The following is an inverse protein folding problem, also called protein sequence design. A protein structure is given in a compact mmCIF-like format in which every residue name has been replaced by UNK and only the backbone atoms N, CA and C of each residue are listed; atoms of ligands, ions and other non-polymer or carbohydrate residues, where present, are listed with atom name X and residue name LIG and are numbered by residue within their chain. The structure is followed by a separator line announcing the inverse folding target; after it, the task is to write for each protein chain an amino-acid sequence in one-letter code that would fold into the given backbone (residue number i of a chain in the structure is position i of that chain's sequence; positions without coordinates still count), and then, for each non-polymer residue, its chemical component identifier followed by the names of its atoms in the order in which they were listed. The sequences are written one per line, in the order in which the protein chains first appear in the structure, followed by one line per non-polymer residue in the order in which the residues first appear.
data_IF_583575155528
#
_entry.id   IF_583575155528
#
_cell.length_a   1.000
_cell.length_b   1.000
_cell.length_c   1.000
_cell.angle_alpha   90.00
_cell.angle_beta   90.00
_cell.angle_gamma   90.00
#
_symmetry.space_group_name_H-M   'P 1'
#
loop_
_entity.id
_entity.type
_entity.pdbx_description
1 polymer ?
#
# COMPACT_ATOMS: atom_id res chain seq x y z
N UNK A 1 -6.90 40.38 -2.52
CA UNK A 1 -7.63 39.29 -2.88
C UNK A 1 -7.29 38.21 -3.39
N UNK A 2 -6.84 38.63 -5.08
CA UNK A 2 -6.45 37.59 -6.26
C UNK A 2 -5.31 36.92 -5.33
N UNK A 3 -4.41 37.32 -4.91
CA UNK A 3 -3.27 36.54 -4.18
C UNK A 3 -3.17 35.34 -3.53
N UNK A 4 -4.07 35.97 -2.28
CA UNK A 4 -4.40 35.06 -0.91
C UNK A 4 -5.11 33.99 -1.43
N UNK A 5 -6.17 34.10 -2.64
CA UNK A 5 -7.14 33.07 -2.90
C UNK A 5 -6.34 32.08 -3.77
N UNK A 6 -4.84 32.20 -4.23
CA UNK A 6 -4.27 31.38 -5.53
C UNK A 6 -3.17 30.90 -4.42
N UNK A 7 -3.41 31.64 -3.37
CA UNK A 7 -2.42 30.50 -2.10
C UNK A 7 -3.41 29.74 -1.45
N UNK A 8 -4.05 29.79 -1.50
CA UNK A 8 -5.26 28.85 -0.61
C UNK A 8 -5.88 27.48 -1.89
N UNK A 9 -5.87 27.79 -2.80
CA UNK A 9 -5.46 26.88 -4.14
C UNK A 9 -4.98 26.20 -3.73
N UNK A 10 -3.37 26.58 -4.26
CA UNK A 10 -2.36 25.96 -4.10
C UNK A 10 -2.34 24.88 -2.89
N UNK A 11 -2.41 25.87 -1.93
CA UNK A 11 -2.49 25.02 -0.13
C UNK A 11 -3.34 23.60 -0.62
N UNK A 12 -4.73 23.87 -0.90
CA UNK A 12 -6.14 22.87 -0.90
C UNK A 12 -5.81 21.81 -2.11
N UNK A 13 -4.79 22.11 -3.53
CA UNK A 13 -4.43 21.24 -4.15
C UNK A 13 -2.88 20.28 -3.79
N UNK A 14 -2.48 21.08 -3.22
CA UNK A 14 -1.17 19.86 -2.54
C UNK A 14 -1.73 19.51 -1.26
N UNK A 15 -2.58 19.48 -0.67
CA UNK A 15 -3.26 18.82 0.61
C UNK A 15 -3.80 17.82 -0.57
N UNK A 16 -4.84 17.82 -1.11
CA UNK A 16 -5.46 17.01 -1.72
C UNK A 16 -4.42 15.87 -2.34
N UNK A 17 -3.50 15.87 -3.28
CA UNK A 17 -2.39 15.35 -3.69
C UNK A 17 -2.02 14.32 -2.97
N UNK A 18 -1.73 14.73 -1.69
CA UNK A 18 -1.26 13.85 -0.49
C UNK A 18 -2.41 12.30 -0.46
N UNK A 19 -3.73 12.22 -0.80
CA UNK A 19 -4.24 11.77 -0.53
C UNK A 19 -4.92 11.22 -1.90
N UNK A 20 -4.45 11.46 -3.08
CA UNK A 20 -4.86 10.82 -4.67
C UNK A 20 -3.47 9.94 -5.23
N UNK A 21 -2.29 10.97 -4.45
CA UNK A 21 -0.49 9.74 -4.78
C UNK A 21 -0.43 8.69 -4.15
N UNK A 22 -1.41 8.23 -3.33
CA UNK A 22 -1.40 7.03 -2.39
C UNK A 22 -1.07 5.45 -3.44
N UNK A 23 -0.35 5.47 -4.00
CA UNK A 23 0.89 4.75 -4.87
C UNK A 23 1.72 4.40 -3.77
N UNK A 24 1.50 4.27 -2.42
CA UNK A 24 2.75 3.49 -1.18
C UNK A 24 3.16 1.91 -2.12
N UNK A 25 4.26 2.18 -2.05
CA UNK A 25 5.02 0.85 -2.55
C UNK A 25 5.08 -0.28 -1.53
N UNK A 26 3.59 -0.86 -1.43
CA UNK A 26 3.72 -1.88 -0.46
C UNK A 26 4.17 -3.26 -1.42
N UNK A 27 4.58 -4.09 -0.66
CA UNK A 27 4.64 -4.94 -1.19
C UNK A 27 3.03 -5.98 -2.01
N UNK A 28 3.24 -6.67 -3.44
CA UNK A 28 2.48 -7.47 -3.97
C UNK A 28 2.08 -8.94 -2.83
N UNK A 29 0.61 -8.83 -2.60
CA UNK A 29 0.70 -10.33 -2.03
C UNK A 29 0.85 -11.37 -3.28
N UNK A 30 1.46 -12.39 -2.74
CA UNK A 30 1.74 -13.51 -4.10
C UNK A 30 0.64 -14.94 -3.91
N UNK A 31 0.15 -15.22 -2.26
CA UNK A 31 -0.67 -15.99 -1.77
C UNK A 31 -0.72 -16.09 -0.61
N UNK A 32 -2.01 -16.59 -0.15
CA UNK A 32 -2.53 -16.77 0.98
C UNK A 32 -3.36 -17.84 1.63
N UNK A 33 -2.96 -18.34 3.18
CA UNK A 33 -4.06 -19.61 3.34
C UNK A 33 -4.61 -19.03 4.66
N UNK A 34 -5.39 -19.45 4.91
CA UNK A 34 -6.23 -19.44 5.99
C UNK A 34 -6.75 -20.94 6.60
N UNK A 35 -6.63 -20.99 8.17
CA UNK A 35 -7.13 -21.97 8.79
C UNK A 35 -7.45 -21.64 9.92
N UNK A 36 -8.73 -22.72 10.25
CA UNK A 36 -9.43 -22.37 11.71
C UNK A 36 -8.48 -23.32 12.72
N UNK A 37 -8.11 -23.49 13.66
CA UNK A 37 -7.20 -24.10 14.35
C UNK A 37 -8.30 -24.82 15.73
N UNK A 38 -7.15 -25.60 16.20
CA UNK A 38 -8.20 -26.48 17.70
C UNK A 38 -8.72 -25.38 18.51
N UNK A 39 -8.50 -24.17 18.56
CA UNK A 39 -9.14 -23.43 19.76
C UNK A 39 -10.03 -22.39 19.23
N UNK A 40 -10.74 -22.66 18.04
CA UNK A 40 -11.62 -22.16 16.77
C UNK A 40 -10.69 -20.68 16.40
N UNK A 41 -9.29 -20.17 16.54
CA UNK A 41 -9.20 -18.76 15.80
C UNK A 41 -9.20 -19.14 14.69
N UNK A 42 -9.01 -18.23 13.29
CA UNK A 42 -9.01 -18.31 12.53
C UNK A 42 -7.35 -17.82 12.24
N UNK A 43 -6.83 -18.72 11.93
CA UNK A 43 -5.27 -18.53 11.49
C UNK A 43 -4.81 -18.08 10.11
N UNK A 44 -3.84 -17.22 9.70
CA UNK A 44 -3.82 -16.38 8.25
C UNK A 44 -2.52 -16.23 8.17
N UNK A 45 -2.06 -17.06 6.81
CA UNK A 45 -0.24 -17.23 6.52
C UNK A 45 -0.37 -16.33 5.36
N UNK A 46 0.61 -15.89 4.69
CA UNK A 46 0.97 -14.79 3.47
C UNK A 46 1.94 -14.26 2.99
N UNK A 47 2.06 -15.16 1.83
CA UNK A 47 3.69 -14.64 1.23
C UNK A 47 3.36 -13.43 -0.12
N UNK A 48 4.69 -12.36 0.36
CA UNK A 48 4.75 -11.70 -0.50
C UNK A 48 5.80 -11.16 -0.86
N UNK A 49 5.67 -10.55 -2.27
CA UNK A 49 6.87 -9.95 -3.29
C UNK A 49 7.91 -11.01 -3.38
N UNK A 50 7.68 -12.58 -3.79
CA UNK A 50 8.27 -13.36 -3.71
C UNK A 50 9.28 -13.65 -5.20
N UNK A 51 10.51 -13.09 -5.17
CA UNK A 51 11.52 -13.46 -6.34
C UNK A 51 12.38 -14.40 -6.16
N UNK A 52 12.66 -15.26 -6.77
CA UNK A 52 13.34 -16.45 -6.98
C UNK A 52 14.41 -15.75 -8.34
N UNK A 53 15.81 -15.76 -7.94
CA UNK A 53 16.91 -15.33 -8.93
C UNK A 53 17.25 -16.33 -9.29
N UNK A 54 17.42 -16.99 -10.33
CA UNK A 54 18.11 -18.30 -11.16
C UNK A 54 19.65 -17.48 -12.01
N UNK A 55 20.95 -18.15 -11.20
CA UNK A 55 22.25 -17.98 -12.12
C UNK A 55 22.63 -18.72 -12.22
N UNK A 56 24.23 -18.68 -12.59
CA UNK A 56 24.94 -19.33 -13.06
C UNK A 56 25.67 -20.04 -11.95
N UNK A 57 25.87 -21.97 -12.28
CA UNK A 57 26.17 -22.53 -11.09
C UNK A 57 27.79 -22.21 -10.65
#
# INVERSE_FOLDING_TARGET
MKVISRVLIAMVASIAALFVSTGTSNAGLDNELSVVDGQGRTLTVQQWDTFLNGVFP
#
